data_IF_333664639038
#
_entry.id   IF_333664639038
#
_cell.length_a   1.000
_cell.length_b   1.000
_cell.length_c   1.000
_cell.angle_alpha   90.00
_cell.angle_beta   90.00
_cell.angle_gamma   90.00
#
_symmetry.space_group_name_H-M   'P 1'
#
loop_
_entity.id
_entity.type
_entity.pdbx_description
1 polymer ?
#
# COMPACT_ATOMS: atom_id res chain seq x y z
N UNK A 1 34.42 -37.99 -21.42
CA UNK A 1 33.96 -36.70 -22.66
C UNK A 1 33.02 -35.67 -21.58
N UNK A 2 32.90 -35.74 -20.34
CA UNK A 2 32.04 -34.55 -19.51
C UNK A 2 33.44 -33.79 -18.95
N UNK A 3 34.60 -34.30 -18.55
CA UNK A 3 35.52 -33.19 -18.24
C UNK A 3 36.01 -32.20 -20.00
N UNK A 4 36.45 -32.53 -20.86
CA UNK A 4 36.53 -31.95 -21.95
C UNK A 4 35.77 -30.67 -22.05
N UNK A 5 34.22 -30.93 -21.78
CA UNK A 5 33.37 -30.40 -21.99
C UNK A 5 33.15 -29.03 -21.07
N UNK A 6 33.45 -29.35 -19.79
CA UNK A 6 34.06 -28.30 -18.62
C UNK A 6 35.32 -27.72 -18.95
N UNK A 7 36.29 -28.26 -19.55
CA UNK A 7 37.32 -27.32 -19.66
C UNK A 7 37.31 -26.14 -20.66
N UNK A 8 36.46 -26.67 -21.90
CA UNK A 8 36.08 -25.83 -22.75
C UNK A 8 34.92 -25.14 -22.38
N UNK A 9 34.40 -24.87 -21.63
CA UNK A 9 33.15 -24.31 -20.84
C UNK A 9 33.90 -22.80 -20.21
N UNK A 10 34.94 -23.45 -19.56
CA UNK A 10 35.76 -22.75 -18.87
C UNK A 10 36.88 -21.78 -19.55
N UNK A 11 37.31 -22.30 -20.49
CA UNK A 11 38.28 -21.53 -21.55
C UNK A 11 37.20 -20.79 -22.11
N UNK A 12 36.18 -20.88 -22.55
CA UNK A 12 35.18 -20.40 -23.37
C UNK A 12 34.55 -19.02 -22.61
N UNK A 13 34.06 -19.04 -21.06
CA UNK A 13 33.68 -18.23 -20.55
C UNK A 13 34.48 -17.25 -19.74
N UNK A 14 36.23 -17.58 -20.06
CA UNK A 14 37.20 -16.72 -19.75
C UNK A 14 37.35 -15.91 -20.99
N UNK A 15 37.12 -16.17 -22.14
CA UNK A 15 37.38 -15.45 -23.46
C UNK A 15 36.31 -14.24 -23.57
N UNK A 16 34.86 -15.00 -22.90
CA UNK A 16 33.75 -13.63 -23.50
C UNK A 16 34.11 -13.00 -22.44
N UNK A 17 34.73 -12.23 -21.23
CA UNK A 17 35.40 -11.23 -20.56
C UNK A 17 36.03 -10.33 -21.72
N UNK A 18 35.79 -10.32 -22.36
CA UNK A 18 36.55 -9.02 -23.00
C UNK A 18 35.70 -7.75 -22.65
N UNK A 19 36.04 -7.30 -21.56
CA UNK A 19 35.68 -6.24 -20.68
C UNK A 19 36.37 -5.12 -22.15
N UNK A 20 35.45 -4.77 -22.47
CA UNK A 20 35.88 -3.55 -23.58
C UNK A 20 36.53 -2.28 -22.48
N UNK A 21 37.69 -2.21 -22.91
CA UNK A 21 38.91 -1.41 -21.98
C UNK A 21 38.30 -0.36 -22.38
N UNK A 22 36.89 0.61 -21.66
CA UNK A 22 36.47 2.29 -22.56
C UNK A 22 37.88 2.51 -21.36
N UNK A 23 38.41 3.53 -22.85
CA UNK A 23 39.36 4.55 -22.76
C UNK A 23 38.86 5.59 -22.25
N UNK A 24 39.23 6.63 -21.93
CA UNK A 24 39.26 8.10 -21.81
C UNK A 24 39.02 8.99 -23.17
N UNK A 25 39.89 8.21 -24.52
CA UNK A 25 39.57 8.38 -25.71
C UNK A 25 38.00 8.32 -26.57
N UNK A 26 37.27 7.20 -25.58
CA UNK A 26 35.62 7.14 -25.72
C UNK A 26 35.15 7.83 -25.23
N UNK A 27 35.51 9.06 -24.12
CA UNK A 27 34.61 9.77 -24.27
C UNK A 27 34.54 11.46 -24.83
N UNK A 28 33.04 12.13 -24.93
CA UNK A 28 33.08 13.13 -25.42
C UNK A 28 33.84 13.72 -25.66
N UNK A 29 33.94 14.74 -26.53
CA UNK A 29 35.10 15.85 -27.09
C UNK A 29 34.63 17.08 -26.10
N UNK A 30 33.85 17.39 -25.90
CA UNK A 30 33.05 18.43 -24.73
C UNK A 30 33.96 18.37 -22.98
N UNK A 31 33.75 16.95 -22.62
CA UNK A 31 34.18 16.59 -21.40
C UNK A 31 35.68 16.25 -21.29
N UNK A 32 35.88 16.08 -21.85
CA UNK A 32 37.76 15.88 -22.43
C UNK A 32 38.29 17.36 -22.26
N UNK A 33 37.66 18.60 -22.90
CA UNK A 33 37.84 19.79 -22.72
C UNK A 33 38.40 20.37 -21.48
N UNK A 34 36.86 20.04 -21.01
CA UNK A 34 36.51 20.29 -19.47
C UNK A 34 37.79 19.27 -18.64
N UNK A 35 38.00 18.08 -18.79
CA UNK A 35 38.95 17.37 -18.16
C UNK A 35 40.17 18.25 -18.27
N UNK A 36 40.27 18.23 -19.43
CA UNK A 36 41.84 19.25 -19.32
C UNK A 36 42.20 20.48 -18.58
N UNK A 37 41.25 21.08 -19.08
CA UNK A 37 40.69 22.23 -18.19
C UNK A 37 41.47 22.03 -16.28
N UNK A 38 40.68 21.21 -15.91
CA UNK A 38 40.71 20.73 -14.56
C UNK A 38 42.02 20.17 -14.19
N UNK A 39 43.04 19.92 -15.13
CA UNK A 39 44.29 19.18 -15.17
C UNK A 39 45.19 20.15 -15.20
N UNK A 40 44.59 21.37 -15.96
CA UNK A 40 45.69 22.19 -16.03
C UNK A 40 46.09 23.27 -15.12
N UNK A 41 44.95 23.42 -13.78
CA UNK A 41 44.73 24.17 -12.57
C UNK A 41 45.99 22.96 -11.97
N UNK A 42 46.94 24.00 -10.84
CA UNK A 42 47.90 23.61 -10.30
C UNK A 42 48.11 22.71 -9.26
N UNK A 43 46.57 23.19 -8.71
CA UNK A 43 46.19 22.11 -7.79
C UNK A 43 46.27 20.37 -7.75
N UNK A 44 45.93 20.37 -9.58
CA UNK A 44 45.32 18.68 -9.73
C UNK A 44 46.47 18.51 -10.51
N UNK A 45 47.46 18.98 -11.47
CA UNK A 45 48.38 18.66 -12.54
C UNK A 45 49.20 17.71 -11.82
N UNK A 46 49.85 17.63 -10.67
CA UNK A 46 50.87 16.44 -10.15
C UNK A 46 50.41 15.53 -9.31
N UNK A 47 48.94 15.51 -9.30
CA UNK A 47 47.79 14.13 -8.62
C UNK A 47 47.77 12.78 -9.48
N UNK A 48 48.30 11.26 -9.14
CA UNK A 48 47.91 10.55 -9.87
C UNK A 48 46.38 10.24 -10.21
N UNK A 49 45.74 9.05 -11.06
CA UNK A 49 44.71 8.87 -11.17
C UNK A 49 43.72 8.30 -9.95
N UNK A 50 44.65 7.72 -9.09
CA UNK A 50 44.23 7.22 -7.59
C UNK A 50 43.62 8.23 -7.14
N UNK A 51 44.56 9.05 -6.76
CA UNK A 51 44.42 10.44 -6.56
C UNK A 51 43.18 11.84 -6.85
N UNK A 52 43.16 11.61 -8.55
CA UNK A 52 42.13 12.38 -8.38
C UNK A 52 40.68 11.85 -8.60
N UNK A 53 40.49 10.51 -8.56
CA UNK A 53 39.64 9.67 -8.31
C UNK A 53 38.53 9.93 -7.28
N UNK A 54 39.07 10.44 -6.17
CA UNK A 54 38.47 10.53 -4.54
C UNK A 54 38.86 12.12 -4.63
N UNK A 55 39.22 13.11 -5.28
CA UNK A 55 39.14 14.60 -4.72
C UNK A 55 37.87 15.22 -5.28
N UNK A 56 37.41 15.32 -4.00
CA UNK A 56 36.18 15.98 -4.12
C UNK A 56 36.38 17.65 -4.89
N UNK A 57 37.42 18.07 -4.64
CA UNK A 57 37.67 19.59 -5.57
C UNK A 57 38.06 19.42 -7.37
N UNK A 58 38.15 17.80 -7.47
CA UNK A 58 38.57 17.55 -8.89
C UNK A 58 37.03 17.70 -9.53
N UNK A 59 36.73 16.14 -9.23
CA UNK A 59 35.06 16.05 -9.30
C UNK A 59 34.33 17.05 -9.20
N UNK A 60 34.43 17.93 -8.33
CA UNK A 60 33.35 19.22 -8.29
C UNK A 60 33.98 20.37 -9.23
N UNK A 61 35.10 20.30 -9.85
CA UNK A 61 35.65 21.75 -11.43
C UNK A 61 35.50 21.01 -12.48
N UNK A 62 35.46 19.69 -12.70
CA UNK A 62 35.30 19.05 -14.00
C UNK A 62 33.24 18.78 -13.91
N UNK A 63 32.75 18.42 -12.92
CA UNK A 63 31.00 18.40 -13.00
C UNK A 63 30.56 19.99 -13.23
N UNK A 64 31.05 21.44 -12.16
CA UNK A 64 30.91 22.78 -12.84
C UNK A 64 31.22 23.00 -14.55
N UNK A 65 32.22 21.82 -14.93
CA UNK A 65 32.06 22.32 -16.48
C UNK A 65 31.48 21.58 -17.29
N UNK A 66 31.68 20.18 -17.08
CA UNK A 66 30.66 19.52 -17.74
C UNK A 66 29.20 19.97 -17.89
N UNK A 67 28.75 19.66 -16.97
CA UNK A 67 27.24 20.24 -16.93
C UNK A 67 26.74 21.47 -17.69
N UNK A 68 27.00 22.65 -17.74
CA UNK A 68 27.27 23.74 -18.77
C UNK A 68 27.67 23.25 -19.90
N UNK A 69 28.83 22.81 -20.47
CA UNK A 69 29.24 22.57 -21.69
C UNK A 69 28.80 21.97 -22.67
N UNK A 70 28.46 20.45 -21.96
CA UNK A 70 27.86 19.11 -22.80
C UNK A 70 26.89 18.72 -22.33
N UNK A 71 26.09 18.07 -23.73
CA UNK A 71 24.82 17.30 -23.21
C UNK A 71 24.67 16.93 -21.93
N UNK A 72 23.60 16.34 -21.62
CA UNK A 72 22.72 15.38 -20.55
C UNK A 72 23.17 14.13 -20.87
N UNK A 73 23.08 13.36 -21.98
CA UNK A 73 23.75 12.08 -22.57
C UNK A 73 25.05 11.70 -22.45
N UNK A 74 26.08 12.78 -23.04
CA UNK A 74 27.15 13.12 -23.20
C UNK A 74 27.77 13.10 -21.59
N UNK A 75 27.17 14.09 -20.47
CA UNK A 75 27.70 13.86 -19.58
C UNK A 75 27.24 12.96 -18.63
N UNK A 76 26.65 12.05 -18.84
CA UNK A 76 26.23 10.97 -18.48
C UNK A 76 26.91 9.73 -19.03
N UNK A 77 27.65 9.79 -20.16
CA UNK A 77 28.62 8.88 -20.87
C UNK A 77 29.95 9.07 -20.08
N UNK A 78 30.19 10.67 -20.14
CA UNK A 78 31.66 10.86 -19.38
C UNK A 78 31.59 10.01 -17.93
N UNK A 79 30.42 10.45 -17.07
CA UNK A 79 30.50 9.79 -15.73
C UNK A 79 30.39 8.38 -15.54
N UNK A 80 29.95 7.70 -16.91
CA UNK A 80 30.33 5.93 -16.92
C UNK A 80 31.79 5.80 -17.00
N UNK A 81 32.27 6.41 -18.00
CA UNK A 81 33.59 6.25 -18.23
C UNK A 81 34.51 6.40 -17.15
N UNK A 82 34.09 7.70 -16.46
CA UNK A 82 35.33 8.56 -15.26
C UNK A 82 35.17 7.06 -14.27
N UNK A 83 34.09 7.03 -13.53
CA UNK A 83 33.82 6.05 -12.71
C UNK A 83 34.84 4.45 -13.20
N UNK A 84 34.46 3.80 -14.45
CA UNK A 84 35.03 2.76 -14.72
C UNK A 84 36.22 2.89 -14.82
N UNK A 85 37.17 4.04 -15.09
CA UNK A 85 38.23 4.36 -15.08
C UNK A 85 38.72 4.05 -13.72
N UNK A 86 38.26 4.99 -12.89
CA UNK A 86 38.38 4.60 -11.49
C UNK A 86 38.07 3.95 -10.73
N UNK A 87 38.01 2.67 -11.26
CA UNK A 87 37.47 1.49 -10.87
C UNK A 87 36.56 1.44 -9.78
N UNK A 88 35.40 2.26 -9.41
CA UNK A 88 34.47 2.56 -8.57
C UNK A 88 32.93 1.39 -8.77
N UNK A 89 32.99 0.56 -7.81
CA UNK A 89 31.74 -0.56 -8.37
C UNK A 89 30.58 0.19 -8.54
N UNK A 90 29.95 -0.23 -9.37
CA UNK A 90 28.59 0.20 -9.50
C UNK A 90 27.52 -0.38 -8.64
N UNK A 91 26.50 0.85 -8.44
CA UNK A 91 25.78 0.37 -6.84
C UNK A 91 24.31 -0.91 -7.39
N UNK A 92 25.02 -2.22 -7.55
CA UNK A 92 23.83 -2.84 -7.72
C UNK A 92 23.21 -3.47 -6.98
N UNK A 93 21.75 -2.80 -6.84
CA UNK A 93 20.58 -3.53 -5.18
C UNK A 93 19.83 -3.60 -6.25
N UNK A 94 19.19 -4.35 -7.38
CA UNK A 94 18.52 -4.99 -7.82
C UNK A 94 17.97 -5.71 -7.30
N UNK A 95 18.37 -6.88 -6.76
CA UNK A 95 17.95 -7.92 -5.55
C UNK A 95 17.57 -7.93 -4.37
N UNK A 96 18.07 -6.56 -3.45
CA UNK A 96 17.61 -6.06 -2.50
C UNK A 96 15.83 -5.37 -2.60
N UNK A 97 16.04 -5.16 -3.67
CA UNK A 97 14.31 -4.60 -4.39
C UNK A 97 13.65 -5.32 -4.94
N UNK A 98 13.94 -6.78 -5.10
CA UNK A 98 12.87 -7.51 -6.30
C UNK A 98 12.69 -8.51 -4.73
N UNK A 99 13.83 -8.64 -4.00
CA UNK A 99 13.48 -9.32 -2.75
C UNK A 99 12.48 -8.83 -1.92
N UNK A 100 12.55 -7.52 -0.92
CA UNK A 100 11.75 -6.78 -0.19
C UNK A 100 10.56 -6.87 -0.88
N UNK A 101 10.29 -6.57 -2.17
CA UNK A 101 9.15 -6.00 -2.78
C UNK A 101 7.85 -7.22 -2.81
N UNK A 102 8.58 -8.49 -3.21
CA UNK A 102 7.88 -9.85 -3.16
C UNK A 102 7.69 -10.56 -2.00
N UNK A 103 8.49 -10.18 -0.37
CA UNK A 103 8.20 -10.47 0.49
C UNK A 103 7.14 -9.83 1.79
N UNK A 104 7.66 -8.58 0.93
CA UNK A 104 6.35 -7.63 2.04
C UNK A 104 4.61 -8.05 1.23
N UNK A 105 4.88 -8.01 -0.52
CA UNK A 105 3.54 -8.71 -0.51
C UNK A 105 2.64 -10.00 -0.13
N UNK A 106 3.99 -10.58 -0.63
CA UNK A 106 3.66 -12.17 0.61
C UNK A 106 2.95 -12.07 1.37
N UNK A 107 3.46 -11.30 2.24
CA UNK A 107 3.08 -10.90 4.03
C UNK A 107 1.78 -10.37 4.03
N UNK A 108 1.34 -9.17 2.83
CA UNK A 108 0.23 -8.75 2.95
C UNK A 108 -0.87 -9.77 2.23
N UNK A 109 -0.51 -10.07 1.04
CA UNK A 109 -1.29 -11.60 0.47
C UNK A 109 -1.59 -12.49 1.54
N UNK A 110 -0.92 -13.10 2.83
CA UNK A 110 -1.26 -14.20 3.87
C UNK A 110 -2.47 -13.33 4.57
N UNK A 111 -2.23 -11.73 4.84
CA UNK A 111 -3.06 -11.06 5.55
C UNK A 111 -4.67 -11.12 4.87
N UNK A 112 -4.81 -10.36 3.86
CA UNK A 112 -5.77 -10.23 2.85
C UNK A 112 -6.28 -11.67 2.64
N UNK A 113 -5.63 -13.04 2.64
CA UNK A 113 -6.29 -14.64 2.56
C UNK A 113 -7.13 -14.70 3.84
N UNK A 114 -6.35 -14.39 4.69
CA UNK A 114 -7.26 -14.46 6.15
C UNK A 114 -8.63 -13.77 6.42
N UNK A 115 -8.10 -12.43 5.76
CA UNK A 115 -9.73 -11.31 5.87
C UNK A 115 -10.67 -12.06 4.63
N UNK A 116 -10.40 -12.91 3.59
CA UNK A 116 -11.29 -13.13 2.81
C UNK A 116 -12.01 -14.56 3.57
N UNK A 117 -11.29 -15.27 3.98
CA UNK A 117 -11.20 -16.47 4.74
C UNK A 117 -12.93 -16.43 5.41
N UNK A 118 -12.42 -15.45 6.21
CA UNK A 118 -13.89 -14.81 7.43
C UNK A 118 -14.61 -14.20 7.43
N UNK A 119 -14.85 -13.97 5.73
CA UNK A 119 -16.27 -13.55 5.31
C UNK A 119 -17.01 -14.85 4.39
N UNK A 120 -15.97 -15.62 3.63
CA UNK A 120 -16.06 -16.91 3.08
C UNK A 120 -16.84 -17.68 4.13
N UNK A 121 -16.14 -17.74 4.99
CA UNK A 121 -16.61 -18.40 6.43
C UNK A 121 -17.68 -18.11 6.72
N UNK A 122 -18.66 -16.80 6.27
CA UNK A 122 -19.78 -16.39 7.32
C UNK A 122 -19.61 -16.32 8.41
N UNK A 123 -17.82 -16.06 9.21
CA UNK A 123 -17.85 -15.19 10.17
C UNK A 123 -18.04 -14.40 10.81
N UNK A 124 -17.71 -13.12 9.54
CA UNK A 124 -18.50 -11.77 9.73
C UNK A 124 -19.61 -11.57 8.50
N UNK A 125 -20.57 -10.63 8.42
CA UNK A 125 -21.07 -10.03 7.69
C UNK A 125 -20.48 -9.37 6.34
N UNK A 126 -20.77 -9.26 5.14
CA UNK A 126 -19.75 -8.55 4.67
C UNK A 126 -19.95 -6.70 4.46
N UNK A 127 -18.80 -5.65 4.68
CA UNK A 127 -19.45 -4.72 4.57
C UNK A 127 -18.53 -3.64 3.69
N UNK A 128 -18.79 -2.59 3.14
CA UNK A 128 -18.29 -1.56 2.43
C UNK A 128 -16.62 -1.69 2.55
N UNK A 129 -16.15 -1.77 3.90
CA UNK A 129 -14.80 -1.86 4.52
C UNK A 129 -14.17 -3.18 3.53
N UNK A 130 -14.77 -3.90 3.15
CA UNK A 130 -14.24 -5.23 2.76
C UNK A 130 -14.42 -5.29 1.04
N UNK A 131 -15.17 -4.49 0.44
CA UNK A 131 -14.70 -4.37 -1.01
C UNK A 131 -14.02 -3.13 -1.52
N UNK A 132 -13.81 -2.52 -0.32
CA UNK A 132 -12.73 -1.41 -0.93
C UNK A 132 -11.44 -2.36 -0.86
N UNK A 133 -11.20 -2.82 0.34
CA UNK A 133 -10.14 -3.51 0.61
C UNK A 133 -10.00 -4.62 -0.98
N UNK A 134 -10.67 -4.91 -1.19
CA UNK A 134 -10.57 -6.19 -2.37
C UNK A 134 -10.20 -4.94 -3.79
N UNK A 135 -10.89 -4.06 -3.96
CA UNK A 135 -10.33 -3.59 -5.07
C UNK A 135 -8.83 -2.73 -5.16
N UNK A 136 -8.47 -2.28 -3.27
CA UNK A 136 -7.07 -2.05 -3.42
C UNK A 136 -6.23 -3.00 -3.32
N UNK A 137 -6.68 -4.36 -2.93
CA UNK A 137 -5.47 -5.28 -2.90
C UNK A 137 -6.04 -5.69 -4.87
N UNK A 138 -6.39 -5.59 -5.58
CA UNK A 138 -6.75 -5.72 -6.70
C UNK A 138 -5.90 -4.67 -7.57
N UNK A 139 -5.20 -3.72 -7.83
CA UNK A 139 -4.53 -2.40 -7.81
C UNK A 139 -3.36 -3.30 -7.28
N UNK A 140 -3.11 -3.36 -6.29
CA UNK A 140 -1.73 -3.93 -5.51
C UNK A 140 -1.21 -4.64 -6.18
N UNK A 141 -1.55 -5.52 -6.76
CA UNK A 141 -1.32 -6.59 -7.96
C UNK A 141 -0.27 -5.92 -8.96
N UNK A 142 -0.81 -5.74 -9.70
CA UNK A 142 -0.10 -4.69 -10.96
C UNK A 142 0.87 -3.61 -10.28
N UNK A 143 0.40 -2.87 -9.32
CA UNK A 143 1.92 -2.00 -8.24
C UNK A 143 3.04 -2.87 -8.25
N UNK A 144 2.94 -4.28 -7.88
CA UNK A 144 4.06 -5.02 -7.77
C UNK A 144 4.74 -5.21 -8.48
N UNK A 145 3.86 -5.97 -10.03
CA UNK A 145 4.61 -6.30 -11.64
C UNK A 145 4.92 -5.10 -11.78
N UNK A 146 4.83 -3.86 -11.97
CA UNK A 146 5.27 -2.33 -12.63
C UNK A 146 6.81 -2.24 -11.74
N UNK A 147 6.80 -2.60 -10.74
CA UNK A 147 8.06 -2.66 -9.42
C UNK A 147 9.17 -3.72 -10.05
N UNK A 148 8.67 -5.25 -10.62
CA UNK A 148 9.03 -5.90 -10.43
C UNK A 148 9.80 -5.69 -12.53
N UNK A 149 8.70 -4.69 -13.22
CA UNK A 149 9.19 -4.70 -14.66
C UNK A 149 10.02 -3.42 -14.59
N UNK A 150 10.13 -2.63 -13.30
CA UNK A 150 11.22 -1.27 -13.42
C UNK A 150 12.56 -1.69 -13.13
N UNK A 151 12.53 -3.06 -12.34
CA UNK A 151 14.09 -3.54 -11.63
C UNK A 151 14.87 -3.49 -12.78
N UNK A 152 14.91 -4.22 -14.02
CA UNK A 152 15.62 -4.29 -15.61
C UNK A 152 15.81 -3.17 -16.24
N UNK A 153 14.72 -2.25 -16.34
CA UNK A 153 14.83 -0.62 -16.46
C UNK A 153 15.72 -0.21 -15.68
N UNK A 154 16.20 -0.56 -14.43
CA UNK A 154 17.72 0.37 -13.68
C UNK A 154 16.92 0.95 -12.27
N UNK A 155 15.97 0.23 -11.58
CA UNK A 155 16.11 0.49 -10.45
C UNK A 155 16.63 -0.07 -9.38
N UNK A 156 17.39 0.52 -8.54
CA UNK A 156 18.51 0.55 -8.12
C UNK A 156 20.14 0.13 -8.67
N UNK A 157 20.01 1.21 -9.96
CA UNK A 157 21.09 0.75 -10.79
C UNK A 157 21.59 2.58 -10.89
N UNK A 158 22.82 2.70 -11.00
CA UNK A 158 22.98 4.32 -11.27
C UNK A 158 22.35 4.57 -12.96
N UNK A 159 22.51 5.86 -12.43
CA UNK A 159 22.12 6.28 -14.00
C UNK A 159 22.72 6.34 -15.29
N UNK A 160 24.04 7.05 -15.10
CA UNK A 160 24.87 6.43 -15.43
C UNK A 160 25.57 5.44 -16.53
N UNK A 161 24.83 4.39 -15.61
CA UNK A 161 25.13 2.74 -16.46
C UNK A 161 24.03 2.24 -17.23
N UNK A 162 22.77 3.21 -17.51
CA UNK A 162 21.96 2.60 -18.36
C UNK A 162 22.10 3.62 -19.50
N UNK A 163 20.88 2.70 -20.42
CA UNK A 163 20.78 3.64 -21.74
C UNK A 163 19.71 3.95 -21.68
N UNK A 164 19.71 5.27 -22.98
CA UNK A 164 18.99 6.17 -22.77
C UNK A 164 17.30 5.60 -22.88
N UNK A 165 17.34 4.79 -23.38
CA UNK A 165 15.40 3.84 -23.33
C UNK A 165 15.80 3.43 -22.59
N UNK A 166 16.24 3.00 -21.49
CA UNK A 166 15.97 2.58 -20.14
C UNK A 166 15.46 3.50 -19.43
N UNK A 167 16.05 4.70 -19.38
CA UNK A 167 16.17 5.90 -18.75
C UNK A 167 14.21 6.71 -19.09
N UNK A 168 14.07 6.50 -20.07
CA UNK A 168 12.52 6.90 -20.53
C UNK A 168 11.82 5.81 -19.79
N UNK A 169 12.26 4.93 -20.60
CA UNK A 169 11.09 3.60 -19.63
C UNK A 169 10.93 3.44 -18.25
N UNK A 170 11.83 4.05 -17.51
CA UNK A 170 12.00 3.83 -16.20
C UNK A 170 10.70 5.22 -15.82
N UNK A 171 11.64 6.66 -16.53
CA UNK A 171 10.60 7.79 -15.81
C UNK A 171 8.79 7.57 -16.58
N UNK A 172 8.87 6.84 -17.29
CA UNK A 172 7.32 6.41 -17.65
C UNK A 172 6.89 5.82 -16.54
N UNK A 173 7.28 4.50 -16.07
CA UNK A 173 7.25 3.66 -15.22
C UNK A 173 6.93 4.19 -13.29
N UNK A 174 8.09 5.08 -13.24
CA UNK A 174 7.74 6.01 -12.11
C UNK A 174 6.78 6.60 -11.93
N UNK A 175 6.25 7.05 -13.09
CA UNK A 175 4.72 8.15 -13.43
C UNK A 175 3.75 7.09 -13.49
N UNK A 176 3.68 6.16 -13.31
CA UNK A 176 2.39 5.02 -13.13
C UNK A 176 2.51 4.28 -12.08
N UNK A 177 3.83 3.64 -11.54
CA UNK A 177 3.61 3.74 -9.62
C UNK A 177 3.55 4.79 -8.87
N UNK A 178 3.97 6.13 -9.20
CA UNK A 178 3.45 6.82 -8.14
C UNK A 178 1.58 7.00 -8.73
N UNK A 179 1.16 7.52 -9.53
CA UNK A 179 -0.25 7.36 -9.53
C UNK A 179 -1.16 6.42 -9.14
N UNK A 180 -0.06 4.89 -9.34
CA UNK A 180 -1.30 3.66 -8.51
C UNK A 180 -1.06 3.72 -7.12
N UNK A 181 0.13 4.37 -6.57
CA UNK A 181 0.65 4.79 -5.01
C UNK A 181 -0.29 5.24 -4.24
N UNK A 182 -0.95 6.65 -5.23
CA UNK A 182 -1.69 7.56 -4.62
C UNK A 182 -2.99 6.88 -4.35
N UNK A 183 -3.24 5.89 -5.26
CA UNK A 183 -4.75 5.42 -5.48
C UNK A 183 -4.70 4.50 -4.33
N UNK A 184 -3.98 3.59 -4.34
CA UNK A 184 -4.14 2.16 -3.44
C UNK A 184 -3.83 2.83 -1.80
N UNK A 185 -3.37 4.11 -1.47
CA UNK A 185 -3.30 4.26 -0.61
C UNK A 185 -4.09 5.07 0.08
N UNK A 186 -4.98 5.77 -0.67
CA UNK A 186 -6.30 6.70 -0.68
C UNK A 186 -6.96 4.96 -0.80
N UNK A 187 -7.84 4.66 -1.08
CA UNK A 187 -8.37 3.11 -0.68
C UNK A 187 -8.52 2.19 0.47
N UNK A 188 -7.04 2.23 0.70
CA UNK A 188 -6.55 1.50 1.85
C UNK A 188 -6.94 2.23 3.18
N UNK A 189 -6.79 3.71 3.21
CA UNK A 189 -7.48 4.40 4.57
C UNK A 189 -8.65 4.71 4.46
N UNK A 190 -9.52 4.55 3.02
CA UNK A 190 -10.84 4.59 2.92
C UNK A 190 -11.61 3.38 3.68
N UNK A 191 -11.01 2.22 3.60
CA UNK A 191 -11.47 0.88 3.86
C UNK A 191 -11.39 0.74 5.44
N UNK A 192 -10.46 1.51 6.19
CA UNK A 192 -10.19 1.58 7.76
C UNK A 192 -11.08 2.52 7.88
N UNK A 193 -11.42 3.71 7.54
CA UNK A 193 -12.50 4.65 7.92
C UNK A 193 -13.86 4.05 7.64
N UNK A 194 -14.26 3.08 6.87
CA UNK A 194 -15.21 2.45 6.69
C UNK A 194 -15.52 1.17 8.09
N UNK A 195 -14.48 1.00 8.15
CA UNK A 195 -14.26 -0.31 9.23
C UNK A 195 -14.55 0.59 10.53
N UNK A 196 -14.29 1.82 11.57
CA UNK A 196 -14.60 2.57 12.08
C UNK A 196 -16.09 3.30 12.04
N UNK A 197 -16.62 3.75 11.27
CA UNK A 197 -17.66 3.96 10.98
C UNK A 197 -18.98 2.80 11.50
N UNK A 198 -18.26 1.14 11.12
CA UNK A 198 -19.23 -0.02 11.50
C UNK A 198 -18.89 -0.20 12.58
N UNK A 199 -17.91 0.20 13.35
CA UNK A 199 -17.24 -0.21 14.61
C UNK A 199 -17.90 0.53 15.78
N UNK A 200 -18.44 2.18 15.48
CA UNK A 200 -18.25 3.27 16.41
C UNK A 200 -19.71 3.94 16.10
N UNK A 201 -21.14 3.56 17.18
CA UNK A 201 -22.10 4.06 16.64
C UNK A 201 -22.03 5.23 16.73
N UNK A 202 -21.20 5.93 17.49
CA UNK A 202 -21.18 8.01 18.34
C UNK A 202 -21.56 8.47 16.84
N UNK A 203 -22.69 9.20 17.03
CA UNK A 203 -23.20 10.23 15.83
C UNK A 203 -22.07 11.17 15.92
N UNK A 204 -20.77 12.16 16.57
CA UNK A 204 -20.00 12.59 16.64
C UNK A 204 -18.80 12.02 16.14
N UNK A 205 -18.17 10.69 16.20
CA UNK A 205 -17.35 10.32 15.62
C UNK A 205 -17.57 10.02 14.37
N UNK A 206 -19.05 9.86 13.79
CA UNK A 206 -19.69 8.87 12.66
C UNK A 206 -19.10 10.24 11.83
N UNK A 207 -19.50 11.70 12.56
CA UNK A 207 -19.54 13.03 11.30
C UNK A 207 -17.95 13.46 10.89
N UNK A 208 -17.13 12.84 11.80
CA UNK A 208 -15.62 13.60 12.16
C UNK A 208 -15.38 12.56 10.85
N UNK A 209 -15.23 10.75 10.78
CA UNK A 209 -14.87 9.88 10.14
C UNK A 209 -15.10 10.24 8.61
N UNK A 210 -16.72 10.56 8.88
CA UNK A 210 -17.53 11.14 6.84
C UNK A 210 -16.24 12.02 6.66
N UNK A 211 -15.98 12.91 7.03
CA UNK A 211 -15.33 14.68 7.12
C UNK A 211 -13.77 13.85 6.34
N UNK A 212 -13.55 12.99 7.26
CA UNK A 212 -11.74 12.93 7.25
C UNK A 212 -11.67 12.03 5.83
N UNK A 213 -12.77 11.03 5.58
CA UNK A 213 -12.89 10.15 4.50
C UNK A 213 -13.11 11.31 3.33
N UNK A 214 -13.89 11.86 3.34
CA UNK A 214 -13.78 12.93 2.36
C UNK A 214 -12.64 13.70 1.96
N UNK A 215 -11.82 14.13 3.09
CA UNK A 215 -10.55 15.06 2.96
C UNK A 215 -9.69 13.89 2.13
N UNK A 216 -9.43 12.86 2.59
CA UNK A 216 -8.61 11.58 1.95
C UNK A 216 -8.88 11.48 0.45
N UNK A 217 -10.20 11.30 0.66
CA UNK A 217 -10.29 11.01 -1.22
C UNK A 217 -10.24 12.53 -2.04
N UNK A 218 -10.47 13.55 -1.45
CA UNK A 218 -9.89 14.65 -2.27
C UNK A 218 -8.61 15.11 -2.06
N UNK A 219 -8.08 14.92 -0.89
CA UNK A 219 -6.48 14.86 -1.81
C UNK A 219 -5.74 13.87 -2.47
N UNK A 220 -6.51 12.71 -2.61
CA UNK A 220 -5.56 11.86 -3.67
C UNK A 220 -6.34 12.02 -4.97
N UNK A 221 -7.20 12.52 -5.09
CA UNK A 221 -8.24 12.57 -6.42
C UNK A 221 -6.98 14.59 -7.02
N UNK A 222 -6.84 15.49 -5.80
CA UNK A 222 -5.95 16.23 -6.61
C UNK A 222 -4.33 15.96 -6.88
N UNK A 223 -3.89 15.15 -5.62
CA UNK A 223 -2.70 14.57 -6.36
C UNK A 223 -2.19 13.75 -7.20
N UNK A 224 -3.34 13.09 -7.10
CA UNK A 224 -3.61 12.37 -8.76
C UNK A 224 -3.39 12.91 -10.22
N UNK A 225 -4.49 14.38 -10.37
CA UNK A 225 -4.26 15.13 -11.43
C UNK A 225 -3.26 16.21 -11.34
N UNK A 226 -2.69 16.33 -10.35
CA UNK A 226 -1.53 16.73 -10.62
C UNK A 226 -0.29 15.85 -10.69
N UNK A 227 -0.01 15.20 -11.01
CA UNK A 227 0.89 13.91 -11.10
C UNK A 227 1.06 13.85 -12.53
N UNK A 228 -0.18 14.12 -12.89
CA UNK A 228 -0.29 14.44 -14.83
C UNK A 228 -0.65 15.74 -15.34
N UNK A 229 -0.36 16.60 -14.73
CA UNK A 229 0.00 18.07 -14.82
C UNK A 229 1.48 18.66 -14.50
N UNK A 230 2.12 17.62 -13.85
CA UNK A 230 3.39 18.21 -13.52
C UNK A 230 4.26 19.14 -14.47
N UNK A 231 4.29 18.34 -15.43
CA UNK A 231 4.94 18.79 -16.84
C UNK A 231 3.77 19.01 -18.19
N UNK A 232 3.96 20.28 -19.17
CA UNK A 232 3.13 20.13 -20.46
C UNK A 232 3.80 20.70 -21.39
N UNK A 233 3.76 20.03 -22.48
CA UNK A 233 2.88 18.44 -22.69
C UNK A 233 3.67 17.07 -21.95
N UNK A 234 2.49 16.46 -21.67
CA UNK A 234 2.69 14.97 -20.59
C UNK A 234 3.87 14.38 -20.71
N UNK A 235 4.08 14.33 -22.21
CA UNK A 235 5.38 13.58 -22.99
C UNK A 235 6.89 14.19 -22.28
N UNK A 236 7.01 15.22 -22.08
CA UNK A 236 8.12 15.71 -21.35
C UNK A 236 8.25 15.06 -20.04
N UNK A 237 7.24 14.65 -19.35
CA UNK A 237 7.83 13.79 -18.04
C UNK A 237 8.78 12.83 -18.23
N UNK A 238 9.01 11.91 -19.41
CA UNK A 238 9.81 11.27 -19.72
C UNK A 238 11.04 10.88 -20.56
N UNK A 239 10.71 12.13 -21.56
CA UNK A 239 11.71 12.41 -22.51
C UNK A 239 12.74 13.72 -22.03
N UNK A 240 11.77 14.66 -21.44
CA UNK A 240 12.19 16.22 -20.91
C UNK A 240 13.88 15.73 -19.95
N UNK A 241 14.13 14.50 -19.89
CA UNK A 241 15.31 14.46 -19.21
C UNK A 241 16.78 15.03 -20.41
N UNK A 242 16.24 14.85 -21.34
CA UNK A 242 17.03 14.88 -22.65
C UNK A 242 17.61 16.39 -22.44
N UNK A 243 16.83 17.20 -22.28
CA UNK A 243 17.19 18.88 -22.53
C UNK A 243 17.45 19.00 -21.16
N UNK A 244 18.64 20.13 -21.25
CA UNK A 244 18.51 20.59 -19.70
C UNK A 244 18.02 21.88 -19.37
N UNK A 245 17.17 22.48 -20.21
CA UNK A 245 15.90 23.26 -19.96
C UNK A 245 14.70 23.20 -20.49
N UNK A 246 14.02 22.19 -20.22
CA UNK A 246 13.05 22.07 -20.88
C UNK A 246 11.66 22.83 -21.01
N UNK A 247 11.27 22.88 -21.95
CA UNK A 247 10.65 24.21 -21.48
C UNK A 247 9.14 23.65 -21.59
N UNK A 248 8.11 24.48 -20.33
CA UNK A 248 7.21 23.63 -20.20
C UNK A 248 7.28 23.07 -19.13
N UNK A 249 8.26 23.21 -17.66
CA UNK A 249 7.42 23.14 -16.52
C UNK A 249 6.89 23.54 -15.87
N UNK A 250 5.87 23.15 -15.27
CA UNK A 250 4.68 23.83 -14.74
C UNK A 250 4.81 23.29 -13.00
N UNK A 251 5.32 22.00 -12.60
CA UNK A 251 5.26 21.98 -11.13
C UNK A 251 6.28 21.12 -10.53
N UNK A 252 7.30 21.61 -9.56
CA UNK A 252 8.60 21.19 -8.84
C UNK A 252 7.82 19.31 -8.61
N UNK A 253 8.54 18.63 -8.86
CA UNK A 253 7.80 17.52 -8.29
C UNK A 253 8.10 17.02 -7.20
N UNK A 254 9.50 17.35 -6.34
CA UNK A 254 9.90 17.20 -4.89
C UNK A 254 9.14 18.03 -4.11
N UNK A 255 8.67 18.68 -4.78
CA UNK A 255 7.77 20.50 -3.73
C UNK A 255 6.37 19.61 -3.48
N UNK A 256 5.93 18.98 -4.49
CA UNK A 256 4.34 18.39 -4.74
C UNK A 256 4.64 16.93 -3.82
N UNK A 257 5.55 15.73 -3.70
CA UNK A 257 5.98 14.69 -3.55
C UNK A 257 5.81 15.32 -1.77
N UNK A 258 6.53 16.02 -1.47
CA UNK A 258 6.88 16.62 -0.08
C UNK A 258 5.52 16.98 0.45
N UNK A 259 4.69 17.46 -0.37
CA UNK A 259 3.23 18.30 0.19
C UNK A 259 2.37 16.90 0.44
N UNK A 260 2.67 16.04 -0.38
CA UNK A 260 1.11 14.94 -0.14
C UNK A 260 2.42 14.24 0.76
N UNK A 261 3.23 13.78 0.89
CA UNK A 261 3.85 12.70 1.89
C UNK A 261 3.21 13.51 3.54
N UNK A 262 3.07 15.10 3.80
CA UNK A 262 3.40 15.89 4.83
C UNK A 262 1.57 15.18 4.77
N UNK A 263 0.69 16.28 4.21
CA UNK A 263 -0.36 15.93 4.60
C UNK A 263 -1.05 14.08 4.38
N UNK A 264 0.13 13.57 4.12
CA UNK A 264 -0.79 11.34 4.58
C UNK A 264 0.11 11.23 6.15
N UNK A 265 1.00 12.10 6.40
CA UNK A 265 1.73 11.51 7.58
C UNK A 265 0.62 12.27 8.65
N UNK A 266 0.40 13.41 8.41
CA UNK A 266 -0.18 13.87 9.16
C UNK A 266 -2.10 13.61 9.34
N UNK A 267 -2.65 12.37 7.81
CA UNK A 267 -3.66 12.14 7.83
C UNK A 267 -3.75 10.39 9.21
N UNK A 268 -2.40 10.12 8.71
CA UNK A 268 -2.11 9.08 9.82
C UNK A 268 -1.97 9.09 11.22
N UNK A 269 -1.34 10.19 11.64
CA UNK A 269 -1.40 10.41 12.88
C UNK A 269 -3.35 10.36 13.49
N UNK A 270 -3.98 11.18 12.88
CA UNK A 270 -5.10 11.40 13.10
C UNK A 270 -5.86 10.60 12.76
N UNK A 271 -5.94 9.51 12.04
CA UNK A 271 -6.78 8.22 12.24
C UNK A 271 -5.96 7.36 13.18
N UNK A 272 -5.04 7.12 13.81
CA UNK A 272 -4.84 6.71 14.97
C UNK A 272 -5.54 7.44 16.59
N UNK A 273 -5.29 8.60 16.20
CA UNK A 273 -5.94 9.43 17.17
C UNK A 273 -7.39 8.94 17.36
N UNK A 274 -8.24 9.06 16.26
CA UNK A 274 -9.57 8.86 16.08
C UNK A 274 -10.06 7.79 17.18
N UNK A 275 -9.72 6.11 17.18
CA UNK A 275 -10.42 5.06 17.56
C UNK A 275 -10.04 6.00 19.35
N UNK A 276 -8.97 5.97 19.56
CA UNK A 276 -8.28 6.53 21.08
C UNK A 276 -9.19 7.45 22.17
N UNK A 277 -9.69 8.29 21.15
CA UNK A 277 -10.81 8.99 21.35
C UNK A 277 -12.06 8.62 22.13
N UNK A 278 -12.57 7.41 21.50
CA UNK A 278 -13.65 6.91 21.57
C UNK A 278 -13.17 5.98 23.16
N UNK A 279 -12.06 4.96 23.33
CA UNK A 279 -11.17 4.25 24.18
C UNK A 279 -11.35 5.04 25.57
N UNK A 280 -11.05 6.38 25.64
CA UNK A 280 -10.94 6.88 26.72
C UNK A 280 -11.97 7.04 27.57
N UNK A 281 -13.51 6.83 26.78
CA UNK A 281 -14.81 7.09 27.60
C UNK A 281 -14.96 5.78 27.78
N UNK A 282 -14.75 4.57 27.33
CA UNK A 282 -15.17 3.30 28.07
C UNK A 282 -14.78 2.38 28.33
N UNK A 283 -14.98 1.67 29.86
CA UNK A 283 -14.68 0.86 30.65
C UNK A 283 -14.61 -0.61 30.04
N UNK A 284 -13.57 -0.50 28.90
CA UNK A 284 -13.46 -1.97 28.90
C UNK A 284 -12.80 -3.14 29.45
N UNK A 285 -13.22 -4.84 29.08
CA UNK A 285 -12.65 -5.78 30.21
C UNK A 285 -11.13 -5.65 29.06
N UNK A 286 -10.07 -6.24 30.03
CA UNK A 286 -8.75 -6.27 29.69
C UNK A 286 -8.33 -7.00 28.35
N UNK A 287 -9.47 -7.75 27.93
CA UNK A 287 -8.92 -8.85 26.58
C UNK A 287 -9.62 -8.14 25.08
N UNK A 288 -10.65 -7.29 25.68
CA UNK A 288 -11.00 -6.01 24.45
C UNK A 288 -9.94 -4.89 24.52
N UNK A 289 -9.60 -5.01 25.44
CA UNK A 289 -7.77 -3.69 25.54
C UNK A 289 -6.72 -3.69 24.84
N UNK A 290 -6.41 -5.32 24.71
CA UNK A 290 -5.34 -5.82 24.53
C UNK A 290 -5.56 -5.82 23.07
N UNK A 291 -6.46 -5.97 22.40
CA UNK A 291 -6.51 -6.26 20.67
C UNK A 291 -6.55 -5.06 19.75
N UNK A 292 -7.36 -3.64 20.48
CA UNK A 292 -7.13 -2.34 20.76
C UNK A 292 -5.52 -2.02 20.59
N UNK A 293 -4.68 -2.56 21.46
CA UNK A 293 -3.33 -1.98 21.59
C UNK A 293 -2.32 -2.70 20.68
N UNK A 294 -3.37 -3.83 19.79
CA UNK A 294 -2.24 -4.49 19.20
C UNK A 294 -2.42 -3.39 17.43
N UNK A 295 -3.71 -3.28 17.33
CA UNK A 295 -4.55 -1.95 16.14
C UNK A 295 -3.47 -0.58 16.21
N UNK A 296 -3.42 -0.62 17.34
CA UNK A 296 -2.46 1.05 17.61
C UNK A 296 -1.03 0.79 17.64
N UNK A 297 -0.26 -0.30 17.80
CA UNK A 297 1.09 -0.49 17.84
C UNK A 297 1.34 -0.59 15.93
N UNK A 298 0.25 -1.19 15.40
CA UNK A 298 0.54 -1.30 14.21
C UNK A 298 0.18 0.05 13.10
N UNK A 299 -0.54 0.73 14.18
CA UNK A 299 -0.87 2.21 13.23
C UNK A 299 0.20 3.11 13.62
N UNK A 300 1.35 2.87 14.74
CA UNK A 300 2.27 3.77 15.09
C UNK A 300 3.23 3.31 13.71
N UNK A 301 3.80 2.05 13.97
CA UNK A 301 4.62 1.55 12.72
C UNK A 301 4.22 2.00 11.56
N UNK A 302 2.62 1.94 11.16
CA UNK A 302 2.74 2.89 9.58
C UNK A 302 3.24 4.11 9.84
N UNK A 303 2.38 5.27 10.74
CA UNK A 303 3.56 6.42 10.47
C UNK A 303 5.05 6.59 10.53
N UNK A 304 5.59 5.35 10.92
CA UNK A 304 7.12 5.55 11.12
C UNK A 304 7.47 5.12 9.89
N UNK A 305 7.20 4.05 8.74
CA UNK A 305 7.05 4.11 7.52
C UNK A 305 6.76 4.88 6.60
N UNK A 306 5.54 6.19 7.19
CA UNK A 306 5.49 7.11 6.32
C UNK A 306 6.56 8.08 6.85
N UNK A 307 6.96 8.44 7.42
CA UNK A 307 8.24 9.24 7.85
C UNK A 307 9.38 9.10 6.94
N UNK A 308 9.69 7.71 7.21
CA UNK A 308 10.57 7.08 6.51
C UNK A 308 10.54 7.23 4.71
N UNK A 309 9.73 6.82 4.69
CA UNK A 309 9.28 7.23 3.19
C UNK A 309 9.60 8.80 2.71
N UNK A 310 9.52 10.21 3.49
CA UNK A 310 9.46 11.13 3.23
C UNK A 310 10.85 11.51 3.29
N UNK A 311 11.49 11.18 4.47
CA UNK A 311 13.08 10.97 4.42
C UNK A 311 13.95 10.70 2.92
N UNK A 312 13.34 9.38 2.41
CA UNK A 312 13.93 8.68 1.30
C UNK A 312 13.73 10.25 -0.07
N UNK A 313 12.31 10.55 0.05
CA UNK A 313 11.94 11.48 -1.28
C UNK A 313 12.71 12.25 -0.84
N UNK A 314 13.16 13.08 0.14
CA UNK A 314 13.74 14.20 0.10
C UNK A 314 15.67 13.93 -0.43
N UNK A 315 15.73 12.77 0.02
CA UNK A 315 17.02 12.14 -0.31
C UNK A 315 17.32 12.12 -1.73
N UNK A 316 15.95 11.74 -2.53
CA UNK A 316 16.00 11.75 -4.02
C UNK A 316 15.52 12.64 -4.83
N UNK A 317 15.38 13.46 -3.91
CA UNK A 317 14.96 15.01 -4.85
C UNK A 317 16.21 15.53 -4.74
N UNK A 318 17.35 16.01 -4.35
CA UNK A 318 18.59 16.46 -3.53
C UNK A 318 19.82 15.69 -4.83
N UNK A 319 19.31 14.72 -5.36
CA UNK A 319 20.29 13.58 -5.58
C UNK A 319 20.50 13.57 -6.53
N UNK A 320 22.01 13.67 -7.66
CA UNK A 320 22.27 13.53 -8.85
C UNK A 320 21.52 12.25 -9.77
N UNK A 321 21.82 11.31 -8.92
CA UNK A 321 21.39 9.44 -9.31
C UNK A 321 20.10 9.16 -9.06
N UNK A 322 19.56 9.58 -10.12
CA UNK A 322 17.51 9.84 -9.73
C UNK A 322 17.64 8.16 -9.68
N UNK A 323 17.63 7.62 -10.78
CA UNK A 323 17.47 6.30 -10.79
C UNK A 323 17.82 5.28 -9.80
N UNK A 324 19.01 5.29 -8.81
CA UNK A 324 19.96 4.99 -7.64
C UNK A 324 18.67 4.99 -6.88
N UNK A 325 18.49 6.16 -5.99
CA UNK A 325 17.82 6.90 -5.13
C UNK A 325 16.33 6.89 -5.06
N UNK A 326 15.90 6.69 -6.26
CA UNK A 326 14.13 6.98 -6.83
C UNK A 326 14.01 4.59 -6.32
N UNK A 327 15.18 4.55 -5.98
CA UNK A 327 15.13 2.40 -4.93
C UNK A 327 14.32 3.00 -3.90
N UNK A 328 14.68 3.69 -2.75
CA UNK A 328 14.40 4.08 -1.47
C UNK A 328 13.01 3.97 -1.49
N UNK A 329 12.49 5.37 -2.36
CA UNK A 329 10.91 6.16 -2.45
C UNK A 329 9.97 4.84 -2.81
N UNK A 330 10.93 4.22 -3.94
CA UNK A 330 9.61 3.09 -4.35
C UNK A 330 9.61 1.88 -2.98
N UNK A 331 10.48 1.52 -2.51
CA UNK A 331 10.47 0.23 -1.73
C UNK A 331 10.02 0.69 -0.09
N UNK A 332 9.99 2.08 0.11
CA UNK A 332 9.22 2.35 1.09
C UNK A 332 7.90 2.63 0.98
N UNK A 333 7.47 3.08 -0.42
CA UNK A 333 6.14 3.22 -1.01
C UNK A 333 5.48 1.72 -1.29
N UNK A 334 6.48 0.64 -0.83
CA UNK A 334 5.64 -1.01 -1.24
C UNK A 334 5.66 -0.77 0.12
N UNK A 335 6.50 -0.79 1.16
CA UNK A 335 6.33 -1.33 2.34
C UNK A 335 5.12 -0.76 2.95
N UNK A 336 4.50 0.65 2.71
CA UNK A 336 3.65 1.21 3.42
C UNK A 336 2.20 0.42 3.26
N UNK A 337 2.35 0.54 1.31
CA UNK A 337 1.16 0.07 1.03
C UNK A 337 0.70 -1.55 1.60
N UNK A 338 1.36 -2.41 1.65
CA UNK A 338 1.84 -3.62 2.06
C UNK A 338 1.14 -3.46 3.23
N UNK A 339 1.84 -2.71 4.68
CA UNK A 339 2.20 -2.75 6.04
C UNK A 339 0.02 -2.33 5.67
N UNK A 340 -0.33 -1.22 4.94
CA UNK A 340 -1.64 -0.53 5.37
C UNK A 340 -2.70 -1.84 4.96
N UNK A 341 -2.12 -2.75 4.17
CA UNK A 341 -3.21 -3.63 3.92
C UNK A 341 -3.20 -4.99 5.08
N UNK A 342 -1.68 -4.93 5.76
CA UNK A 342 -1.62 -6.30 6.60
C UNK A 342 -2.64 -5.48 7.53
N UNK A 343 -2.39 -4.26 8.40
CA UNK A 343 -2.80 -3.20 9.04
C UNK A 343 -4.70 -3.51 9.41
N UNK A 344 -5.25 -3.12 7.95
CA UNK A 344 -6.87 -3.33 7.54
C UNK A 344 -7.31 -4.45 7.59
N UNK A 345 -6.20 -5.57 7.52
CA UNK A 345 -6.85 -6.73 7.57
C UNK A 345 -6.78 -7.47 8.72
N UNK A 346 -5.73 -7.02 9.89
CA UNK A 346 -5.56 -6.94 11.36
C UNK A 346 -6.73 -7.75 12.14
N UNK A 347 -7.70 -6.83 12.13
CA UNK A 347 -8.94 -6.99 12.75
C UNK A 347 -9.95 -8.65 12.73
N UNK A 348 -9.96 -8.39 11.29
CA UNK A 348 -10.22 -10.28 10.45
C UNK A 348 -9.32 -11.17 11.08
N UNK A 349 -8.09 -10.82 10.73
CA UNK A 349 -7.13 -12.24 11.62
C UNK A 349 -7.35 -12.51 12.72
N UNK A 350 -7.49 -11.87 13.82
CA UNK A 350 -7.80 -12.02 15.32
C UNK A 350 -8.98 -12.49 15.40
N UNK A 351 -10.12 -11.98 14.76
CA UNK A 351 -11.60 -12.93 14.75
C UNK A 351 -11.24 -14.17 14.50
N UNK A 352 -10.84 -14.62 12.95
CA UNK A 352 -10.37 -15.85 12.37
C UNK A 352 -9.79 -16.97 13.35
N UNK A 353 -8.39 -16.10 14.09
CA UNK A 353 -7.94 -16.95 15.11
C UNK A 353 -8.86 -17.44 16.45
N UNK A 354 -9.75 -16.62 16.45
CA UNK A 354 -10.52 -16.91 17.81
C UNK A 354 -11.30 -17.60 17.51
N UNK A 355 -12.30 -17.83 16.83
CA UNK A 355 -13.04 -18.72 16.03
C UNK A 355 -12.72 -19.89 15.60
N UNK A 356 -11.88 -20.43 14.61
CA UNK A 356 -10.79 -21.05 14.32
C UNK A 356 -10.34 -22.21 15.27
N UNK A 357 -9.70 -21.06 16.67
CA UNK A 357 -9.50 -22.05 17.73
C UNK A 357 -10.54 -22.76 18.50
N UNK A 358 -11.36 -22.18 18.59
CA UNK A 358 -13.19 -22.56 19.16
C UNK A 358 -13.50 -23.70 18.26
N UNK A 359 -13.08 -23.67 17.26
CA UNK A 359 -14.10 -25.13 16.46
C UNK A 359 -13.03 -25.99 16.65
N UNK A 360 -11.68 -26.05 16.56
CA UNK A 360 -10.65 -26.74 16.27
C UNK A 360 -10.75 -27.55 17.89
N UNK A 361 -10.81 -26.58 19.24
CA UNK A 361 -11.51 -26.94 20.36
C UNK A 361 -12.64 -27.93 20.48
N UNK A 362 -13.59 -27.28 19.74
CA UNK A 362 -14.89 -28.17 19.58
C UNK A 362 -14.89 -29.70 19.09
N UNK A 363 -14.15 -29.63 18.01
CA UNK A 363 -13.91 -30.77 17.29
C UNK A 363 -12.68 -31.83 18.18
N UNK A 364 -12.21 -31.39 18.85
CA UNK A 364 -11.10 -32.42 19.89
C UNK A 364 -11.80 -32.36 20.82
N UNK A 365 -12.45 -31.55 21.52
CA UNK A 365 -13.62 -32.39 22.69
C UNK A 365 -14.51 -33.05 22.09
N UNK A 366 -14.71 -33.23 21.08
CA UNK A 366 -15.88 -34.34 20.16
C UNK A 366 -15.53 -35.72 20.20
N UNK A 367 -13.82 -35.40 19.39
CA UNK A 367 -13.26 -36.47 19.53
C UNK A 367 -12.34 -36.84 20.72
N UNK A 368 -12.45 -36.46 21.48
CA UNK A 368 -11.83 -37.10 23.00
C UNK A 368 -12.85 -37.77 23.51
N UNK A 369 -14.30 -37.38 23.75
CA UNK A 369 -15.30 -37.64 24.67
C UNK A 369 -15.93 -38.92 24.08
N UNK A 370 -15.26 -39.93 22.81
CA UNK A 370 -15.81 -40.78 22.54
C UNK A 370 -14.84 -41.76 22.67
N UNK A 371 -13.87 -41.75 23.77
CA UNK A 371 -13.40 -42.72 24.45
C UNK A 371 -13.68 -42.81 26.04
N UNK A 372 -14.67 -42.41 26.42
CA UNK A 372 -15.14 -42.19 27.78
C UNK A 372 -16.63 -42.80 27.49
N UNK A 373 -16.69 -44.15 28.44
CA UNK A 373 -17.71 -45.04 28.94
C UNK A 373 -19.24 -44.17 29.04
N UNK A 374 -20.23 -44.97 28.11
CA UNK A 374 -21.25 -44.10 28.25
C UNK A 374 -21.84 -44.39 29.94
N UNK A 375 -22.35 -43.67 30.76
CA UNK A 375 -23.35 -43.27 31.96
C UNK A 375 -23.71 -42.14 32.08
N UNK A 376 -23.72 -41.14 31.19
CA UNK A 376 -24.21 -39.78 32.06
C UNK A 376 -25.90 -38.69 31.29
N UNK A 377 -26.23 -39.59 30.17
CA UNK A 377 -26.96 -39.15 29.22
C UNK A 377 -28.76 -39.37 30.25
N UNK A 378 -28.74 -40.23 31.07
CA UNK A 378 -30.06 -40.48 31.90
C UNK A 378 -30.31 -39.49 33.11
N UNK A 379 -29.55 -38.66 33.56
CA UNK A 379 -29.50 -37.46 34.31
C UNK A 379 -30.15 -35.75 34.10
N UNK A 380 -29.97 -36.02 32.61
CA UNK A 380 -30.39 -34.78 32.10
C UNK A 380 -31.41 -34.50 31.52
N UNK A 381 -32.56 -35.55 31.36
CA UNK A 381 -33.70 -35.88 30.44
C UNK A 381 -34.84 -36.05 32.06
N UNK A 382 -34.02 -36.23 33.34
CA UNK A 382 -35.68 -36.49 34.17
C UNK A 382 -35.47 -35.09 35.26
N UNK A 383 -34.90 -34.72 34.68
CA UNK A 383 -34.33 -32.87 35.28
C UNK A 383 -35.81 -32.02 34.23
N UNK A 384 -35.56 -31.99 33.24
CA UNK A 384 -36.50 -31.44 32.16
C UNK A 384 -38.03 -32.29 32.33
N UNK A 385 -38.19 -33.00 32.39
CA UNK A 385 -39.41 -33.90 32.60
C UNK A 385 -40.10 -33.62 34.52
N UNK A 386 -39.50 -33.48 35.29
CA UNK A 386 -39.77 -33.02 36.27
C UNK A 386 -40.24 -31.19 36.53
N UNK A 387 -39.21 -30.32 36.01
CA UNK A 387 -39.51 -29.30 36.04
C UNK A 387 -41.09 -28.81 35.02
N UNK A 388 -41.42 -29.50 33.84
CA UNK A 388 -42.87 -30.10 33.50
C UNK A 388 -43.73 -30.04 34.14
N UNK A 389 -43.71 -31.33 35.06
CA UNK A 389 -44.84 -31.28 36.58
C UNK A 389 -44.90 -30.67 37.39
N UNK A 390 -43.96 -29.94 37.51
CA UNK A 390 -44.23 -28.45 38.84
C UNK A 390 -44.90 -27.27 38.00
N UNK A 391 -44.59 -27.32 36.93
CA UNK A 391 -44.99 -25.96 36.31
C UNK A 391 -46.97 -26.31 36.23
N UNK A 392 -47.04 -27.34 35.71
CA UNK A 392 -48.30 -27.85 35.50
C UNK A 392 -49.63 -28.01 37.17
N UNK A 393 -48.92 -28.14 37.76
CA UNK A 393 -49.21 -28.00 39.54
C UNK A 393 -49.59 -26.87 40.06
N UNK A 394 -47.99 -25.91 40.00
CA UNK A 394 -48.51 -24.61 40.09
C UNK A 394 -49.96 -23.97 38.99
N UNK A 395 -50.13 -24.16 37.43
CA UNK A 395 -51.02 -23.38 36.75
C UNK A 395 -52.78 -24.04 37.36
N UNK A 396 -52.65 -25.10 38.31
CA UNK A 396 -53.67 -26.22 39.07
C UNK A 396 -54.12 -25.13 39.90
N UNK A 397 -53.32 -24.39 40.97
CA UNK A 397 -53.60 -24.44 42.45
C UNK A 397 -53.40 -22.40 42.77
N UNK A 398 -53.38 -21.78 41.50
CA UNK A 398 -53.99 -20.33 41.51
C UNK A 398 -55.07 -19.40 41.43
N UNK A 399 -55.77 -19.48 42.71
CA UNK A 399 -57.32 -18.81 42.74
C UNK A 399 -56.99 -17.17 42.11
N UNK A 400 -57.26 -17.09 41.20
CA UNK A 400 -58.01 -16.49 39.99
C UNK A 400 -59.36 -16.44 39.29
N UNK A 401 -60.37 -17.12 39.33
CA UNK A 401 -61.57 -17.59 38.34
C UNK A 401 -62.89 -17.25 38.82
N UNK A 402 -62.93 -16.75 39.23
CA UNK A 402 -64.64 -16.10 39.75
C UNK A 402 -65.05 -14.93 38.94
N UNK A 403 -65.41 -14.54 37.85
CA UNK A 403 -66.59 -13.96 37.49
C UNK A 403 -66.46 -13.83 35.46
N UNK A 404 -67.92 -14.00 34.97
CA UNK A 404 -67.91 -13.99 33.81
C UNK A 404 -67.65 -15.28 32.70
N UNK A 405 -68.67 -16.22 32.75
CA UNK A 405 -69.72 -16.65 31.49
C UNK A 405 -70.21 -15.44 30.93
N UNK A 406 -70.09 -15.11 29.77
CA UNK A 406 -71.26 -14.97 28.66
C UNK A 406 -71.06 -14.79 27.34
N UNK A 407 -71.30 -15.54 26.51
CA UNK A 407 -71.88 -14.84 25.38
C UNK A 407 -71.06 -15.04 23.76
N UNK A 408 -72.34 -15.92 23.20
CA UNK A 408 -72.10 -16.20 21.34
C UNK A 408 -70.69 -16.43 20.61
N UNK A 409 -70.42 -17.46 20.39
CA UNK A 409 -71.26 -18.25 19.42
C UNK A 409 -71.58 -17.87 17.76
N UNK A 410 -70.87 -18.69 16.47
CA UNK A 410 -71.40 -18.46 15.16
C UNK A 410 -70.34 -17.46 14.48
N UNK A 411 -70.08 -17.62 13.17
CA UNK A 411 -69.61 -18.52 11.95
C UNK A 411 -69.47 -17.86 10.77
N UNK A 412 -68.33 -18.87 10.40
CA UNK A 412 -68.39 -18.85 8.90
C UNK A 412 -67.93 -17.67 7.80
N UNK A 413 -67.07 -17.55 7.14
CA UNK A 413 -66.73 -17.47 5.12
C UNK A 413 -67.29 -16.39 4.82
N UNK A 414 -65.78 -15.79 4.28
CA UNK A 414 -66.04 -15.41 2.60
C UNK A 414 -66.89 -14.33 2.02
N UNK A 415 -66.25 -13.71 1.01
CA UNK A 415 -66.58 -13.35 -0.09
C UNK A 415 -66.31 -11.67 -0.62
N UNK A 416 -65.28 -11.81 -1.48
CA UNK A 416 -65.11 -10.35 -2.62
C UNK A 416 -66.91 -10.53 -3.62
N UNK A 417 -67.04 -9.81 -4.20
CA UNK A 417 -66.65 -8.63 -4.90
C UNK A 417 -66.34 -7.03 -5.58
N UNK A 418 -66.23 -6.93 -6.89
CA UNK A 418 -66.37 -6.03 -7.68
C UNK A 418 -66.44 -4.81 -7.45
N UNK A 419 -65.49 -3.66 -8.01
CA UNK A 419 -65.74 -2.91 -9.11
C UNK A 419 -66.21 -1.35 -8.63
N UNK A 420 -65.69 -0.16 -9.60
CA UNK A 420 -64.82 0.16 -10.57
C UNK A 420 -64.60 1.72 -10.75
N UNK A 421 -63.31 1.70 -11.46
CA UNK A 421 -63.33 3.01 -12.33
C UNK A 421 -63.53 4.72 -11.74
N UNK A 422 -62.35 5.11 -11.54
CA UNK A 422 -62.55 6.60 -12.91
C UNK A 422 -60.54 7.51 -12.35
N UNK A 423 -60.57 7.81 -13.73
CA UNK A 423 -59.42 8.35 -14.22
C UNK A 423 -59.42 10.05 -14.18
N UNK A 424 -58.28 10.38 -14.46
CA UNK A 424 -58.12 12.06 -15.22
C UNK A 424 -57.74 12.87 -13.72
N UNK A 425 -56.31 13.77 -13.61
CA UNK A 425 -55.80 14.44 -14.72
C UNK A 425 -55.92 15.77 -13.82
N UNK A 426 -54.30 16.45 -13.67
CA UNK A 426 -54.27 17.79 -14.21
C UNK A 426 -52.99 18.11 -13.14
N UNK A 427 -51.54 18.60 -13.81
CA UNK A 427 -51.42 20.00 -14.16
C UNK A 427 -50.39 20.49 -12.71
N UNK A 428 -49.20 20.43 -12.37
CA UNK A 428 -48.55 21.74 -13.08
C UNK A 428 -48.53 23.04 -12.24
N UNK A 429 -47.62 23.59 -11.55
CA UNK A 429 -47.15 25.20 -12.10
C UNK A 429 -45.89 25.37 -11.10
N UNK A 430 -44.84 25.55 -11.20
CA UNK A 430 -43.66 26.70 -10.96
C UNK A 430 -43.45 26.88 -9.18
N UNK A 431 -42.37 28.30 -9.39
CA UNK A 431 -41.58 28.14 -9.86
C UNK A 431 -39.99 28.43 -9.22
N UNK A 432 -38.98 29.09 -9.86
CA UNK A 432 -37.92 30.19 -9.34
C UNK A 432 -36.90 29.54 -8.52
N UNK A 433 -35.56 29.71 -9.34
CA UNK A 433 -34.98 30.95 -10.07
C UNK A 433 -33.99 32.02 -8.87
N UNK A 434 -32.92 32.32 -8.81
CA UNK A 434 -31.71 32.11 -9.67
C UNK A 434 -30.27 32.09 -9.06
#
# INVERSE_FOLDING_TARGET
MLTLRLLVLLGVSCLLRLTVAQSLADAPPCALKCFGQALAQPQFANKTQAQLCVDEGFNTAVSGCVQPACTVIESLSFLNISRTLCGLPEADHRNEAKVTSLAMFGVATVFFACRLAVKVLRFSSWGFDDSLMVIAYAFLIPFIVLIQYMIPQGLGLDIWALNENQITSFLRLLLAVQTHYIFILAIIKASILYFFLRIFPDKWFRRTVWVTLAYDLFVGFIFIVLSFVQRQPTWLIWEGWRDKDPRGVVLDLNKLGLAHGGMNIALDVWMLVLPLTQLYKLNLKLRKKLGIMAMFCVGIFLTVVSIIRVKSLVYFATSSNATADARGTIIWSCIELCTGVVVSCMPNARQLLREGTRQFRDVTTNLTGRSGTGDSSRRRSHRVLQDRSLELRVAVNSPSATTALADKSACSSATTPNTSHAASSFASETDFKV
#
